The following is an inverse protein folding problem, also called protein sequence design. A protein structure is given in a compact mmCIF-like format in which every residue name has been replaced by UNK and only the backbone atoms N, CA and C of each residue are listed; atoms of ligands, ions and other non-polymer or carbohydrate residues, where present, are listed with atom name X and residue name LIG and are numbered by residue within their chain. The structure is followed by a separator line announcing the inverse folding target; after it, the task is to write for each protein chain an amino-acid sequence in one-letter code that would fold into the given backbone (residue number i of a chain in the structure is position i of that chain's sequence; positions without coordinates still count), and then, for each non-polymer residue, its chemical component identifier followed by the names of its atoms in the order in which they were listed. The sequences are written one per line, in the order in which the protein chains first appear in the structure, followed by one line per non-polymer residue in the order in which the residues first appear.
data_IF_939813828423
#
_entry.id   IF_939813828423
#
_cell.length_a   1.000
_cell.length_b   1.000
_cell.length_c   1.000
_cell.angle_alpha   90.00
_cell.angle_beta   90.00
_cell.angle_gamma   90.00
#
_symmetry.space_group_name_H-M   'P 1'
#
loop_
_entity.id
_entity.type
_entity.pdbx_description
1 polymer ?
#
# COMPACT_ATOMS: atom_id res chain seq x y z
N UNK A 1 -18.21 -4.93 14.91
CA UNK A 1 -19.67 -3.86 14.56
C UNK A 1 -20.91 -4.41 14.70
N UNK A 2 -21.63 -3.89 15.25
CA UNK A 2 -22.69 -4.38 14.99
C UNK A 2 -23.28 -3.68 13.98
N UNK A 3 -24.50 -4.82 13.59
CA UNK A 3 -25.43 -5.38 12.51
C UNK A 3 -26.21 -3.56 12.30
N UNK A 4 -25.99 -3.25 11.30
CA UNK A 4 -26.92 -2.47 10.70
C UNK A 4 -27.74 -2.21 9.58
N UNK A 5 -28.58 -1.51 9.34
CA UNK A 5 -29.82 -1.27 8.58
C UNK A 5 -28.69 -1.59 7.01
N UNK A 6 -27.88 -0.28 6.93
CA UNK A 6 -27.05 0.20 5.78
C UNK A 6 -26.35 -0.65 4.84
N UNK A 7 -25.33 -1.55 5.58
CA UNK A 7 -24.32 -2.37 5.49
C UNK A 7 -24.52 -3.61 6.34
N UNK A 8 -25.20 -4.48 5.22
CA UNK A 8 -25.30 -6.18 5.92
C UNK A 8 -25.33 -7.17 4.42
N UNK A 9 -25.25 -8.53 4.76
CA UNK A 9 -25.23 -8.74 3.84
C UNK A 9 -26.41 -9.55 2.88
N UNK A 10 -27.42 -8.66 3.27
CA UNK A 10 -28.35 -9.03 2.26
C UNK A 10 -27.95 -7.56 1.71
N UNK A 11 -27.82 -6.67 1.82
CA UNK A 11 -27.47 -5.44 1.18
C UNK A 11 -25.76 -5.38 0.11
N UNK A 12 -25.40 -6.12 0.45
CA UNK A 12 -23.82 -6.36 -0.11
C UNK A 12 -23.62 -7.59 0.41
N UNK A 13 -23.20 -8.30 -0.84
CA UNK A 13 -23.26 -10.34 -1.16
C UNK A 13 -22.12 -10.37 -1.03
N UNK A 14 -21.24 -9.54 -1.16
CA UNK A 14 -19.69 -9.56 -0.90
C UNK A 14 -18.72 -9.21 0.54
N UNK A 15 -20.06 -9.11 1.52
CA UNK A 15 -19.61 -8.73 3.33
C UNK A 15 -18.38 -9.94 3.47
N UNK A 16 -18.49 -10.96 2.98
CA UNK A 16 -17.39 -11.54 3.59
C UNK A 16 -16.61 -12.01 2.64
N UNK A 17 -16.67 -11.46 1.54
CA UNK A 17 -15.24 -11.22 0.18
C UNK A 17 -13.99 -10.66 0.90
N UNK A 18 -13.09 -11.18 1.54
CA UNK A 18 -11.97 -10.62 1.71
C UNK A 18 -10.99 -10.62 2.97
N UNK A 19 -9.80 -10.75 3.02
CA UNK A 19 -8.52 -11.17 3.72
C UNK A 19 -7.98 -12.49 2.88
N UNK A 20 -7.17 -11.28 2.17
CA UNK A 20 -6.15 -12.30 1.60
C UNK A 20 -4.86 -12.12 2.57
N UNK A 21 -4.21 -13.13 3.25
CA UNK A 21 -2.97 -13.15 3.88
C UNK A 21 -1.68 -13.54 2.99
N UNK A 22 -0.79 -12.82 3.34
CA UNK A 22 0.92 -13.32 2.54
C UNK A 22 1.89 -13.50 3.69
N UNK A 23 2.54 -14.22 3.47
CA UNK A 23 3.91 -14.51 4.43
C UNK A 23 4.64 -14.48 3.41
N UNK A 24 5.80 -14.00 3.98
CA UNK A 24 7.66 -13.43 3.38
C UNK A 24 8.08 -12.55 4.16
N UNK A 25 9.52 -12.83 3.70
CA UNK A 25 10.79 -12.45 4.52
C UNK A 25 10.82 -10.86 4.07
N UNK A 26 10.30 -9.70 4.06
CA UNK A 26 10.21 -8.73 4.05
C UNK A 26 11.59 -7.43 4.01
N UNK A 27 12.21 -8.39 4.96
CA UNK A 27 13.55 -7.55 5.12
C UNK A 27 14.64 -8.09 5.19
N UNK A 28 15.20 -9.66 4.52
CA UNK A 28 15.99 -10.40 4.39
C UNK A 28 16.57 -10.84 5.61
N UNK A 29 15.55 -10.99 7.05
CA UNK A 29 16.37 -11.59 8.45
C UNK A 29 16.44 -13.30 8.62
N UNK A 30 15.57 -13.52 7.17
CA UNK A 30 15.41 -15.29 7.18
C UNK A 30 13.98 -15.54 7.96
N UNK A 31 13.57 -14.31 9.03
CA UNK A 31 12.31 -15.27 9.28
C UNK A 31 11.08 -14.63 8.28
N UNK A 32 9.66 -15.50 8.86
CA UNK A 32 8.52 -14.97 7.94
C UNK A 32 7.91 -13.64 8.55
N UNK A 33 7.41 -12.57 8.03
CA UNK A 33 6.74 -11.84 8.03
C UNK A 33 5.18 -12.17 7.75
N UNK A 34 4.54 -11.54 8.63
CA UNK A 34 2.80 -11.64 7.88
C UNK A 34 2.23 -10.30 7.20
N UNK A 35 1.70 -10.40 5.90
CA UNK A 35 0.63 -9.39 5.44
C UNK A 35 -0.77 -9.72 5.87
N UNK A 36 -1.34 -9.10 6.60
CA UNK A 36 -2.85 -9.05 6.24
C UNK A 36 -3.71 -8.50 6.09
N UNK A 37 -4.54 -8.50 4.85
CA UNK A 37 -5.34 -7.33 4.09
C UNK A 37 -6.60 -7.32 5.27
N UNK A 38 -7.39 -6.20 5.10
CA UNK A 38 -8.55 -5.87 5.66
C UNK A 38 -9.82 -4.86 5.49
N UNK A 39 -11.01 -5.68 5.15
CA UNK A 39 -12.23 -4.83 4.38
C UNK A 39 -12.72 -3.71 4.42
N UNK A 40 -12.45 -2.64 6.19
CA UNK A 40 -12.95 -1.32 6.48
C UNK A 40 -11.82 -1.35 7.62
N UNK A 41 -10.71 -1.99 7.94
CA UNK A 41 -9.64 -1.26 8.46
C UNK A 41 -8.20 -1.05 6.96
N UNK A 42 -7.02 -0.21 7.60
CA UNK A 42 -6.02 -0.73 6.69
C UNK A 42 -5.53 -1.95 6.83
N UNK A 43 -4.72 -1.98 5.92
CA UNK A 43 -4.06 -3.36 6.04
C UNK A 43 -3.14 -3.26 7.02
N UNK A 44 -2.34 -4.76 7.66
CA UNK A 44 -1.08 -4.48 8.56
C UNK A 44 -0.31 -5.36 8.09
N UNK A 45 1.08 -4.30 7.86
CA UNK A 45 2.41 -5.70 8.33
C UNK A 45 2.54 -5.56 9.51
N UNK A 46 2.59 -7.35 9.94
CA UNK A 46 3.74 -7.49 10.86
C UNK A 46 5.13 -7.92 11.20
N UNK A 47 5.82 -7.22 11.65
CA UNK A 47 7.19 -8.05 11.57
C UNK A 47 7.57 -9.37 12.32
N UNK A 48 8.55 -10.04 11.64
CA UNK A 48 8.78 -11.35 12.79
C UNK A 48 9.82 -10.96 13.57
N UNK A 49 9.90 -10.75 14.69
CA UNK A 49 11.13 -10.41 15.76
C UNK A 49 11.59 -12.09 16.33
N UNK A 50 11.34 -13.35 15.95
CA UNK A 50 11.82 -14.33 16.63
C UNK A 50 10.40 -14.58 17.67
N UNK A 51 10.62 -15.59 18.19
CA UNK A 51 10.28 -16.36 18.72
C UNK A 51 8.58 -16.12 19.15
N UNK A 52 8.14 -16.40 17.94
CA UNK A 52 6.72 -16.17 17.64
C UNK A 52 5.88 -14.69 18.41
N UNK A 53 6.69 -13.48 18.10
CA UNK A 53 6.75 -12.50 19.16
C UNK A 53 6.75 -11.22 17.45
N UNK A 54 5.46 -10.70 17.07
CA UNK A 54 4.90 -10.07 15.99
C UNK A 54 4.89 -8.72 16.47
N UNK A 55 5.49 -7.54 15.28
CA UNK A 55 5.50 -6.01 15.47
C UNK A 55 4.69 -5.86 14.00
N UNK A 56 3.65 -4.72 14.61
CA UNK A 56 2.97 -3.48 13.30
C UNK A 56 4.10 -2.66 13.05
N UNK A 57 4.46 -2.83 11.70
CA UNK A 57 5.26 -1.91 11.37
C UNK A 57 4.94 -1.57 10.62
N UNK A 58 3.36 -1.35 10.04
CA UNK A 58 2.33 -0.92 8.89
C UNK A 58 2.41 0.34 8.85
N UNK A 59 2.53 1.08 9.67
CA UNK A 59 2.83 3.08 9.58
C UNK A 59 4.00 3.16 9.34
N UNK A 60 5.34 2.88 9.71
CA UNK A 60 6.81 2.73 9.48
C UNK A 60 6.95 2.41 7.97
N UNK A 61 6.34 1.33 7.60
CA UNK A 61 6.56 0.87 6.27
C UNK A 61 5.24 1.58 5.37
N UNK A 62 4.68 2.11 5.53
CA UNK A 62 3.90 2.68 4.58
C UNK A 62 3.06 2.16 3.51
N UNK A 63 2.47 0.41 4.17
CA UNK A 63 1.76 -0.40 3.14
C UNK A 63 -0.01 -0.59 4.10
N UNK A 64 -0.41 0.55 4.80
CA UNK A 64 -1.39 0.39 5.17
C UNK A 64 -2.70 0.11 4.36
N UNK A 65 -2.34 0.39 2.84
CA UNK A 65 -3.18 0.63 1.78
C UNK A 65 -3.95 2.06 1.87
N UNK A 66 -4.94 2.26 0.55
CA UNK A 66 -5.49 3.70 0.23
C UNK A 66 -7.16 3.02 0.67
N UNK A 67 -7.09 2.11 0.04
CA UNK A 67 -8.58 1.90 -0.52
C UNK A 67 -9.46 1.13 0.41
N UNK A 68 -10.53 1.35 0.36
CA UNK A 68 -11.96 0.93 1.63
C UNK A 68 -11.78 -0.76 1.45
N UNK A 69 -11.54 -1.33 0.48
CA UNK A 69 -11.17 -2.99 0.61
C UNK A 69 -10.59 -3.84 -0.03
N UNK A 70 -9.82 -4.12 0.73
CA UNK A 70 -8.78 -5.38 -0.39
C UNK A 70 -9.31 -6.74 0.20
N UNK A 71 -9.16 -7.06 -0.92
CA UNK A 71 -9.56 -8.92 -0.92
C UNK A 71 -8.52 -10.21 -1.01
N UNK A 72 -7.78 -9.25 -1.38
CA UNK A 72 -5.93 -10.34 -1.76
C UNK A 72 -4.63 -9.75 -1.05
N UNK A 73 -3.76 -10.53 -1.35
CA UNK A 73 -2.47 -10.05 -1.04
C UNK A 73 -1.88 -11.17 -1.61
N UNK A 74 -1.06 -10.86 -2.42
CA UNK A 74 0.77 -11.73 -2.74
C UNK A 74 2.07 -11.29 -2.74
N UNK A 75 2.81 -11.42 -2.01
CA UNK A 75 4.02 -11.23 -2.11
C UNK A 75 5.01 -11.85 -3.26
N UNK A 76 6.04 -11.29 -4.26
CA UNK A 76 6.37 -11.17 -5.03
C UNK A 76 7.98 -10.29 -4.94
N UNK A 77 8.84 -10.70 -5.11
CA UNK A 77 9.87 -9.96 -5.94
C UNK A 77 9.86 -9.07 -7.15
N UNK A 78 8.58 -8.19 -7.84
CA UNK A 78 8.45 -8.10 -9.36
C UNK A 78 9.27 -6.94 -9.84
N UNK A 79 10.65 -6.67 -9.31
CA UNK A 79 11.65 -5.79 -10.19
C UNK A 79 12.87 -6.48 -10.47
N UNK A 80 12.81 -7.92 -9.74
CA UNK A 80 14.12 -8.03 -9.51
C UNK A 80 15.45 -7.99 -8.53
N UNK A 81 15.09 -6.99 -7.57
CA UNK A 81 16.04 -6.20 -6.76
C UNK A 81 16.15 -7.55 -5.62
N UNK A 82 15.78 -8.34 -5.36
CA UNK A 82 16.09 -9.12 -4.27
C UNK A 82 15.17 -9.12 -2.97
N UNK A 83 14.71 -8.26 -2.85
CA UNK A 83 13.50 -7.83 -2.03
C UNK A 83 12.07 -8.03 -2.43
N UNK A 84 11.14 -8.74 -1.25
CA UNK A 84 9.87 -8.83 -1.68
C UNK A 84 8.75 -7.69 -1.76
N UNK A 85 8.12 -7.50 -2.88
CA UNK A 85 7.08 -6.55 -3.30
C UNK A 85 5.93 -6.85 -2.62
N UNK A 86 4.67 -5.76 -2.35
CA UNK A 86 3.73 -6.50 -1.69
C UNK A 86 2.55 -6.05 -2.68
N UNK A 87 1.67 -6.99 -3.26
CA UNK A 87 0.95 -6.55 -4.31
C UNK A 87 -0.67 -6.78 -3.78
N UNK A 88 -1.70 -6.08 -3.50
CA UNK A 88 -3.09 -6.16 -3.03
C UNK A 88 -4.15 -5.57 -4.26
N UNK A 89 -4.92 -6.73 -3.89
CA UNK A 89 -6.10 -6.48 -5.12
C UNK A 89 -7.26 -5.93 -3.69
N UNK A 90 -7.76 -4.64 -4.78
CA UNK A 90 -8.79 -4.24 -4.00
C UNK A 90 -10.50 -4.39 -5.07
N UNK A 91 -11.09 -4.74 -3.97
CA UNK A 91 -12.81 -4.67 -4.87
C UNK A 91 -13.64 -4.38 -3.84
N UNK A 92 -14.69 -3.95 -4.54
CA UNK A 92 -15.83 -3.25 -3.70
C UNK A 92 -16.78 -2.45 -4.21
N UNK A 93 -18.08 -2.44 -4.39
CA UNK A 93 -18.61 -1.16 -4.50
C UNK A 93 -18.88 -0.09 -3.76
N UNK A 94 -18.16 0.31 -2.98
CA UNK A 94 -18.30 1.17 -2.58
C UNK A 94 -18.32 3.08 -3.12
N UNK A 95 -18.93 3.78 -2.86
CA UNK A 95 -19.39 5.15 -3.63
C UNK A 95 -17.84 6.05 -3.79
N UNK A 96 -17.34 6.13 -4.63
CA UNK A 96 -16.53 6.97 -4.72
C UNK A 96 -15.02 6.35 -5.00
N UNK A 97 -14.78 4.98 -4.40
CA UNK A 97 -13.51 3.55 -4.25
C UNK A 97 -13.36 3.57 -6.10
N UNK A 98 -12.10 4.14 -6.10
CA UNK A 98 -11.77 3.69 -7.40
C UNK A 98 -11.04 2.27 -7.75
N UNK A 99 -10.99 0.84 -6.75
CA UNK A 99 -11.07 -0.43 -6.99
C UNK A 99 -9.74 -1.20 -7.13
N UNK A 100 -8.70 -0.10 -7.64
CA UNK A 100 -7.40 -0.21 -8.04
C UNK A 100 -6.59 -1.08 -6.94
N UNK A 101 -6.13 -2.00 -7.68
CA UNK A 101 -5.32 -2.83 -7.09
C UNK A 101 -3.59 -1.58 -6.79
N UNK A 102 -3.11 -2.30 -5.67
CA UNK A 102 -1.81 -1.31 -5.13
C UNK A 102 -0.96 -2.27 -5.26
N UNK A 103 0.28 -1.84 -5.49
CA UNK A 103 1.64 -2.34 -5.54
C UNK A 103 2.61 -1.53 -4.60
N UNK A 104 3.27 -1.94 -3.80
CA UNK A 104 4.20 -1.50 -2.75
C UNK A 104 5.30 -1.75 -2.89
N UNK A 105 6.82 -1.10 -3.27
CA UNK A 105 7.88 -1.46 -4.07
C UNK A 105 9.12 -1.51 -2.86
N UNK A 106 9.43 -2.56 -2.56
CA UNK A 106 10.37 -2.33 -1.11
C UNK A 106 11.67 -1.65 -1.57
N UNK A 107 11.50 -0.37 -1.47
CA UNK A 107 12.65 0.35 -1.59
C UNK A 107 13.84 0.35 -0.54
N UNK A 108 13.88 0.10 0.31
CA UNK A 108 14.61 -0.12 1.64
C UNK A 108 14.49 -1.10 2.84
N UNK A 109 15.24 -2.50 2.93
CA UNK A 109 14.52 -3.09 3.62
C UNK A 109 15.22 -2.83 5.16
N UNK A 110 16.67 -2.36 4.72
CA UNK A 110 16.89 -1.87 6.24
C UNK A 110 16.90 -1.02 7.73
N UNK A 111 15.51 -0.13 6.38
CA UNK A 111 14.80 0.78 7.42
C UNK A 111 14.14 0.20 7.51
N UNK A 112 13.05 -1.04 6.64
CA UNK A 112 12.19 -1.74 7.87
C UNK A 112 12.33 -1.89 8.85
N UNK A 113 13.67 -2.75 9.60
CA UNK A 113 13.87 -2.92 10.67
C UNK A 113 14.31 -2.11 11.47
N UNK A 114 14.56 -0.73 11.22
CA UNK A 114 14.36 -0.04 12.16
C UNK A 114 13.69 1.01 12.33
N UNK A 115 12.71 0.82 11.51
CA UNK A 115 11.09 1.85 11.43
C UNK A 115 11.35 2.81 10.66
N UNK A 116 12.23 3.36 10.24
CA UNK A 116 12.86 4.66 9.81
C UNK A 116 12.44 4.82 8.14
N UNK A 117 11.58 6.09 8.28
CA UNK A 117 10.75 6.42 6.96
C UNK A 117 9.66 5.40 6.20
N UNK A 118 9.16 5.53 5.07
CA UNK A 118 8.61 4.73 4.62
C UNK A 118 9.17 3.75 3.66
N UNK A 119 9.61 2.82 3.69
CA UNK A 119 10.45 1.88 2.88
C UNK A 119 10.02 1.31 1.41
N UNK A 120 8.32 1.42 1.68
CA UNK A 120 7.83 1.10 0.26
C UNK A 120 7.15 2.61 -0.74
N UNK A 121 7.44 2.06 -1.74
CA UNK A 121 6.67 2.98 -3.05
C UNK A 121 5.79 2.66 -3.36
N UNK A 122 4.26 3.13 -2.69
CA UNK A 122 2.67 3.00 -3.33
C UNK A 122 2.68 2.84 -4.65
N UNK A 123 2.55 2.23 -5.73
CA UNK A 123 1.99 2.75 -7.24
C UNK A 123 1.06 2.25 -7.07
N UNK A 124 -0.38 2.89 -7.31
CA UNK A 124 -1.31 2.58 -7.76
C UNK A 124 -1.62 2.77 -9.37
N UNK A 125 -2.29 2.09 -9.85
CA UNK A 125 -2.59 2.09 -11.29
C UNK A 125 -1.85 0.86 -11.93
N UNK A 126 -1.81 -0.15 -11.68
CA UNK A 126 -1.22 -1.24 -12.69
C UNK A 126 -1.78 -1.58 -14.10
N UNK A 127 -1.55 -0.74 -14.80
CA UNK A 127 -2.13 -1.41 -16.16
C UNK A 127 -0.74 -1.93 -17.10
N UNK A 128 -0.69 -2.33 -18.02
CA UNK A 128 -0.20 -3.19 -19.21
C UNK A 128 0.71 -2.10 -19.73
N UNK A 129 0.64 -1.01 -19.55
CA UNK A 129 1.29 0.40 -19.54
C UNK A 129 2.73 0.63 -18.42
N UNK A 130 2.08 0.32 -17.15
CA UNK A 130 2.74 1.12 -16.25
C UNK A 130 4.00 0.01 -15.78
N UNK A 131 3.54 -1.27 -16.22
CA UNK A 131 4.66 -2.52 -16.43
C UNK A 131 5.71 -2.65 -17.29
N UNK A 132 5.84 -1.55 -18.24
CA UNK A 132 6.99 -1.22 -19.28
C UNK A 132 7.73 -0.23 -18.74
N UNK A 133 7.18 -0.30 -17.44
CA UNK A 133 8.44 1.40 -16.70
C UNK A 133 9.39 0.37 -15.66
N UNK A 134 9.20 -0.84 -15.55
CA UNK A 134 10.26 -1.44 -14.84
C UNK A 134 12.23 -1.51 -15.47
N UNK A 135 12.78 -0.66 -15.46
CA UNK A 135 13.79 -1.23 -16.03
C UNK A 135 14.49 -2.37 -15.23
N UNK A 136 15.31 -2.84 -16.17
CA UNK A 136 15.92 -4.44 -15.99
C UNK A 136 17.04 -3.82 -15.24
N UNK A 137 17.26 -2.86 -14.63
CA UNK A 137 18.36 -2.55 -13.72
C UNK A 137 19.08 -1.41 -13.74
N UNK A 138 18.53 -0.92 -12.51
CA UNK A 138 19.06 0.40 -12.32
C UNK A 138 20.52 0.49 -11.53
N UNK A 139 21.40 1.02 -11.83
CA UNK A 139 23.12 0.54 -11.34
C UNK A 139 22.74 1.74 -10.57
N UNK A 140 23.36 2.27 -8.92
CA UNK A 140 23.79 2.74 -8.20
C UNK A 140 23.96 3.98 -8.50
N UNK A 141 23.28 4.97 -8.62
CA UNK A 141 23.57 6.42 -8.02
C UNK A 141 22.27 7.16 -8.16
N UNK A 142 21.72 8.27 -6.94
CA UNK A 142 20.98 9.48 -7.11
C UNK A 142 19.89 9.41 -6.28
N UNK A 143 20.30 9.38 -4.86
CA UNK A 143 19.04 9.91 -4.08
C UNK A 143 18.93 11.30 -4.13
N UNK A 144 18.27 11.92 -4.74
CA UNK A 144 17.68 13.50 -4.31
C UNK A 144 16.67 13.79 -4.70
N UNK A 145 15.94 14.20 -3.79
CA UNK A 145 14.86 14.93 -4.24
C UNK A 145 12.96 14.11 -4.91
N UNK A 146 12.12 13.53 -3.86
CA UNK A 146 10.82 13.91 -4.33
C UNK A 146 9.99 14.21 -2.90
N UNK A 147 10.01 14.98 -2.04
CA UNK A 147 9.53 15.64 -1.11
C UNK A 147 8.75 16.97 -1.75
N UNK A 148 7.15 16.95 -1.84
CA UNK A 148 6.52 18.64 -2.40
C UNK A 148 5.91 18.21 -3.83
N UNK A 149 5.15 17.47 -4.09
CA UNK A 149 3.66 18.29 -4.53
C UNK A 149 2.48 17.82 -4.32
N UNK A 150 1.93 18.47 -4.06
CA UNK A 150 0.24 18.20 -4.25
C UNK A 150 -0.59 18.82 -3.33
N UNK A 151 -1.11 20.03 -4.03
CA UNK A 151 -2.30 21.48 -3.44
C UNK A 151 -1.73 22.84 -4.07
N UNK A 152 -1.98 23.18 -5.30
CA UNK A 152 -2.41 24.56 -5.61
C UNK A 152 -3.46 24.16 -6.28
N UNK A 153 -4.66 24.33 -6.83
CA UNK A 153 -5.99 24.86 -7.70
C UNK A 153 -6.69 25.07 -7.16
N UNK A 154 -7.25 26.21 -6.85
CA UNK A 154 -7.34 27.48 -8.23
C UNK A 154 -8.20 28.37 -7.63
N UNK A 155 -7.85 29.50 -8.55
CA UNK A 155 -8.62 30.89 -8.63
C UNK A 155 -8.70 32.13 -7.90
N UNK A 156 -7.75 32.82 -8.46
CA UNK A 156 -8.50 34.16 -7.94
C UNK A 156 -9.10 34.86 -9.23
N UNK A 157 -9.84 36.07 -8.40
CA UNK A 157 -10.47 37.10 -9.67
C UNK A 157 -9.96 38.72 -9.04
N UNK A 158 -10.19 39.26 -10.59
CA UNK A 158 -9.12 40.03 -10.92
C UNK A 158 -9.91 41.18 -10.15
N UNK A 159 -8.86 42.71 -9.73
CA UNK A 159 -8.94 43.63 -9.46
C UNK A 159 -10.55 44.82 -9.75
N UNK A 160 -10.26 45.38 -8.80
CA UNK A 160 -10.80 46.97 -8.99
C UNK A 160 -10.26 48.43 -8.28
N UNK A 161 -9.50 48.93 -8.88
CA UNK A 161 -9.46 50.00 -7.66
C UNK A 161 -10.43 51.58 -8.17
N UNK A 162 -10.71 51.95 -7.36
CA UNK A 162 -11.28 53.64 -7.75
C UNK A 162 -11.41 54.66 -6.67
N UNK A 163 -10.17 55.20 -6.57
CA UNK A 163 -9.84 56.95 -5.97
C UNK A 163 -9.44 56.88 -4.13
#
# INVERSE_FOLDING_TARGET
MEDGEVFNVLTYRNFYNGGGVAIGDVNNDGLPDIYLTANLQSNKLYLNKGNWQFEDITEAAGVGGTKSWSTGVSMADVNGDGWLDIYVCNSGDIAGDNKENELFINTNPSKLAKKEALPFLNRQRLTTSTMKDFPPTLPFLTMTWMATSIATSSTTPTKTQKK
#
